data_IF_825737951431
#
_entry.id   IF_825737951431
#
_cell.length_a   1.000
_cell.length_b   1.000
_cell.length_c   1.000
_cell.angle_alpha   90.00
_cell.angle_beta   90.00
_cell.angle_gamma   90.00
#
_symmetry.space_group_name_H-M   'P 1'
#
loop_
_entity.id
_entity.type
_entity.pdbx_description
1 polymer ?
#
# COMPACT_ATOMS: atom_id res chain seq x y z
N UNK A 1 69.31 -38.24 -60.71
CA UNK A 1 69.55 -36.92 -61.55
C UNK A 1 68.11 -36.89 -61.36
N UNK A 2 67.94 -35.35 -60.67
CA UNK A 2 68.62 -34.29 -59.77
C UNK A 2 67.11 -33.85 -58.67
N UNK A 3 67.90 -33.48 -57.58
CA UNK A 3 67.99 -32.92 -56.81
C UNK A 3 67.23 -31.40 -56.88
N UNK A 4 66.30 -31.14 -55.73
CA UNK A 4 65.58 -29.80 -54.90
C UNK A 4 64.20 -30.08 -54.56
N UNK A 5 63.93 -29.93 -53.10
CA UNK A 5 64.13 -29.28 -52.03
C UNK A 5 62.70 -28.35 -52.33
N UNK A 6 61.94 -27.85 -51.04
CA UNK A 6 61.67 -26.69 -50.19
C UNK A 6 60.58 -27.04 -49.51
N UNK A 7 60.35 -26.57 -48.00
CA UNK A 7 60.13 -26.25 -47.04
C UNK A 7 58.74 -26.69 -46.48
N UNK A 8 58.33 -26.72 -44.91
CA UNK A 8 57.80 -26.94 -44.05
C UNK A 8 56.86 -25.34 -44.28
N UNK A 9 55.71 -25.39 -44.32
CA UNK A 9 54.88 -24.69 -43.86
C UNK A 9 54.46 -24.55 -42.56
N UNK A 10 54.51 -24.31 -41.38
CA UNK A 10 53.42 -24.15 -40.46
C UNK A 10 51.96 -23.88 -40.11
N UNK A 11 50.33 -24.09 -40.92
CA UNK A 11 49.58 -23.80 -41.32
C UNK A 11 49.09 -23.39 -39.66
N UNK A 12 49.54 -22.55 -38.79
CA UNK A 12 48.08 -21.29 -37.78
C UNK A 12 46.97 -22.27 -38.20
N UNK A 13 46.40 -22.06 -37.57
CA UNK A 13 44.71 -22.37 -37.80
C UNK A 13 44.32 -20.58 -37.88
N UNK A 14 43.63 -19.85 -38.69
CA UNK A 14 42.84 -18.53 -38.35
C UNK A 14 41.46 -19.13 -37.34
N UNK A 15 41.68 -18.45 -36.49
CA UNK A 15 40.98 -18.11 -35.67
C UNK A 15 39.64 -17.61 -36.26
N UNK A 16 38.17 -18.37 -36.45
CA UNK A 16 37.46 -17.11 -36.56
C UNK A 16 36.91 -16.27 -35.89
N UNK A 17 36.57 -14.85 -36.57
CA UNK A 17 35.95 -13.49 -35.53
C UNK A 17 35.17 -14.01 -35.14
N UNK A 18 35.31 -14.18 -33.72
CA UNK A 18 34.07 -14.49 -32.32
C UNK A 18 33.11 -13.48 -32.51
N UNK A 19 31.90 -13.39 -33.47
CA UNK A 19 30.89 -12.29 -33.00
C UNK A 19 31.09 -11.96 -31.69
N UNK A 20 31.46 -10.41 -31.37
CA UNK A 20 31.17 -10.17 -30.09
C UNK A 20 29.74 -10.09 -29.90
N UNK A 21 29.13 -10.61 -29.33
CA UNK A 21 27.89 -10.26 -28.75
C UNK A 21 27.63 -8.94 -27.89
N UNK A 22 27.25 -7.94 -28.21
CA UNK A 22 27.36 -6.81 -27.18
C UNK A 22 26.67 -7.95 -25.65
N UNK A 23 27.43 -7.41 -24.51
CA UNK A 23 26.64 -7.48 -23.24
C UNK A 23 25.39 -6.46 -23.84
N UNK A 24 24.25 -6.86 -23.05
CA UNK A 24 23.18 -6.13 -23.31
C UNK A 24 23.51 -5.32 -21.55
N UNK A 25 23.79 -3.92 -21.87
CA UNK A 25 23.22 -3.15 -20.79
C UNK A 25 22.23 -3.12 -20.50
N UNK A 26 21.70 -3.63 -18.85
CA UNK A 26 20.67 -3.71 -18.85
C UNK A 26 19.74 -2.77 -18.79
N UNK A 27 18.43 -3.02 -19.99
CA UNK A 27 18.19 -2.33 -20.08
C UNK A 27 17.20 -1.57 -18.85
N UNK A 28 17.29 -0.37 -18.90
CA UNK A 28 16.69 0.03 -17.30
C UNK A 28 14.99 -0.53 -17.05
N UNK A 29 14.83 -1.52 -16.26
CA UNK A 29 13.58 -1.81 -15.95
C UNK A 29 13.29 -0.75 -15.93
N UNK A 30 11.88 -0.56 -16.64
CA UNK A 30 10.93 0.42 -15.98
C UNK A 30 10.25 0.06 -14.78
N UNK A 31 11.04 0.45 -13.85
CA UNK A 31 10.17 0.18 -12.59
C UNK A 31 8.35 0.22 -12.75
N UNK A 32 7.72 -0.43 -11.47
CA UNK A 32 6.81 -0.53 -11.23
C UNK A 32 6.62 1.13 -10.62
N UNK A 33 5.85 2.03 -11.09
CA UNK A 33 5.50 3.16 -11.11
C UNK A 33 4.45 3.33 -10.18
N UNK A 34 4.20 4.10 -9.25
CA UNK A 34 3.63 4.56 -8.25
C UNK A 34 2.87 5.93 -9.10
N UNK A 35 1.60 6.07 -8.87
CA UNK A 35 0.70 7.17 -9.38
C UNK A 35 0.22 8.08 -7.97
N UNK A 36 -0.11 7.57 -7.03
CA UNK A 36 -0.47 8.39 -5.92
C UNK A 36 -0.39 7.40 -4.10
N UNK A 37 -0.48 7.72 -3.30
CA UNK A 37 -0.33 7.42 -1.98
C UNK A 37 -1.57 8.16 -1.46
N UNK A 38 -2.51 7.50 -1.19
CA UNK A 38 -3.66 8.01 -0.05
C UNK A 38 -3.62 7.79 1.35
N UNK A 39 -3.75 8.67 2.49
CA UNK A 39 -3.87 8.47 3.73
C UNK A 39 -5.38 8.47 4.52
N UNK A 40 -5.96 7.39 4.43
CA UNK A 40 -7.92 7.33 4.63
C UNK A 40 -8.23 6.95 6.54
N UNK A 41 -8.70 8.19 6.74
CA UNK A 41 -9.61 8.09 7.50
C UNK A 41 -11.42 7.71 7.49
N UNK A 42 -11.49 8.38 6.73
CA UNK A 42 -12.94 9.10 6.03
C UNK A 42 -13.10 9.02 4.85
N UNK A 43 -13.89 10.25 4.18
CA UNK A 43 -13.30 10.83 3.13
C UNK A 43 -11.88 11.80 3.16
N UNK A 44 -11.03 11.11 2.21
CA UNK A 44 -10.19 11.94 1.93
C UNK A 44 -9.87 12.32 0.64
N UNK A 45 -8.96 13.05 0.33
CA UNK A 45 -8.42 13.18 -1.31
C UNK A 45 -7.03 13.10 -1.45
N UNK A 46 -6.50 12.85 -2.59
CA UNK A 46 -5.43 12.40 -2.93
C UNK A 46 -4.26 13.02 -2.71
N UNK A 47 -4.77 14.57 -2.27
CA UNK A 47 -3.46 15.41 -2.16
C UNK A 47 -3.20 15.17 -0.25
N UNK A 48 -3.91 14.22 0.73
CA UNK A 48 -3.77 14.18 2.13
C UNK A 48 -4.19 15.28 2.34
N UNK A 49 -5.30 16.51 1.98
CA UNK A 49 -5.65 17.89 2.48
C UNK A 49 -6.14 17.91 3.90
N UNK A 50 -6.88 16.66 3.78
CA UNK A 50 -8.28 16.74 5.28
C UNK A 50 -7.04 16.33 6.51
N UNK A 51 -7.34 16.98 7.72
CA UNK A 51 -6.65 16.74 8.55
C UNK A 51 -6.60 15.06 9.31
N UNK A 52 -5.74 14.62 9.62
CA UNK A 52 -5.60 13.51 10.38
C UNK A 52 -5.90 13.40 11.38
N UNK A 53 -6.60 12.44 11.64
CA UNK A 53 -7.10 12.84 13.67
C UNK A 53 -6.06 11.80 14.37
N UNK A 54 -5.52 12.13 15.71
CA UNK A 54 -4.68 10.90 16.29
C UNK A 54 -5.77 9.73 16.42
N UNK A 55 -5.37 8.35 17.16
CA UNK A 55 -6.01 7.13 16.93
C UNK A 55 -7.19 7.07 16.57
N UNK A 56 -7.11 7.04 15.67
CA UNK A 56 -8.97 6.94 14.48
C UNK A 56 -7.75 5.82 13.30
N UNK A 57 -8.78 4.71 12.96
CA UNK A 57 -8.54 3.56 12.20
C UNK A 57 -7.90 4.25 11.10
N UNK A 58 -6.98 4.25 10.14
CA UNK A 58 -6.04 4.63 9.51
C UNK A 58 -5.67 3.76 8.43
N UNK A 59 -6.09 3.92 6.91
CA UNK A 59 -5.74 3.03 6.17
C UNK A 59 -4.42 3.85 4.66
N UNK A 60 -3.84 3.24 4.62
CA UNK A 60 -3.06 3.38 3.32
C UNK A 60 -3.48 3.18 2.08
N UNK A 61 -3.63 3.44 1.30
CA UNK A 61 -3.92 3.27 -0.33
C UNK A 61 -2.63 3.39 -1.07
N UNK A 62 -1.88 2.56 -2.06
CA UNK A 62 -1.16 2.79 -2.79
C UNK A 62 -2.00 2.31 -4.05
N UNK A 63 -1.31 3.57 -4.96
CA UNK A 63 -2.17 3.36 -6.39
C UNK A 63 -1.08 3.39 -7.11
N UNK A 64 -0.84 2.28 -7.94
CA UNK A 64 0.23 1.54 -9.20
C UNK A 64 -0.52 2.42 -10.29
N UNK A 65 0.53 2.60 -11.40
CA UNK A 65 0.69 3.09 -12.63
C UNK A 65 0.62 1.41 -13.54
N UNK A 66 -0.49 1.17 -14.26
CA UNK A 66 -0.72 -0.32 -14.51
C UNK A 66 0.11 -0.52 -15.68
N UNK A 67 0.26 0.60 -16.90
CA UNK A 67 1.22 0.41 -18.08
C UNK A 67 2.52 0.83 -17.47
N UNK A 68 3.04 0.69 -16.41
CA UNK A 68 4.37 0.55 -15.84
C UNK A 68 4.89 -1.10 -15.60
N UNK A 69 3.99 -1.75 -15.36
CA UNK A 69 4.54 -2.95 -15.82
C UNK A 69 4.84 -3.79 -17.20
N UNK A 70 5.73 -5.13 -17.17
CA UNK A 70 5.83 -5.37 -18.59
C UNK A 70 4.94 -6.54 -18.85
N UNK A 71 4.49 -7.28 -17.87
CA UNK A 71 3.67 -8.36 -18.09
C UNK A 71 2.34 -8.50 -17.05
N UNK A 72 1.25 -8.89 -17.16
CA UNK A 72 0.38 -8.99 -16.68
C UNK A 72 0.90 -10.42 -14.89
N UNK A 73 0.11 -10.01 -13.96
CA UNK A 73 0.53 -10.50 -12.50
C UNK A 73 0.32 -10.12 -11.26
N UNK A 74 0.44 -10.52 -10.27
CA UNK A 74 0.04 -10.32 -9.04
C UNK A 74 1.14 -9.45 -8.16
N UNK A 75 0.98 -8.43 -7.96
CA UNK A 75 2.05 -7.46 -6.94
C UNK A 75 0.96 -7.26 -5.66
N UNK A 76 1.86 -7.16 -4.74
CA UNK A 76 1.80 -6.84 -3.28
C UNK A 76 3.19 -6.29 -3.07
N UNK A 77 2.72 -5.44 -1.67
CA UNK A 77 3.78 -4.45 -1.06
C UNK A 77 4.03 -4.55 0.49
N UNK A 78 4.81 -3.78 0.71
CA UNK A 78 5.27 -3.45 1.98
C UNK A 78 5.89 -1.53 2.57
N UNK A 79 4.95 -1.00 3.19
CA UNK A 79 5.24 -0.04 3.88
C UNK A 79 6.34 -0.09 5.16
N UNK A 80 7.40 1.18 5.06
CA UNK A 80 7.39 1.38 6.54
C UNK A 80 7.04 2.53 6.92
N UNK A 81 7.23 2.82 8.23
CA UNK A 81 6.63 4.03 8.96
C UNK A 81 7.71 4.03 10.29
N UNK A 82 7.75 5.51 10.39
CA UNK A 82 8.74 5.52 11.24
C UNK A 82 8.33 7.16 12.51
N UNK A 83 8.27 7.31 13.59
CA UNK A 83 7.54 8.68 14.26
C UNK A 83 9.17 9.54 14.72
N UNK A 84 9.31 10.74 14.39
CA UNK A 84 10.18 11.68 14.87
C UNK A 84 11.83 11.00 14.98
N UNK A 85 12.13 10.33 14.67
CA UNK A 85 13.95 9.95 14.56
C UNK A 85 14.27 8.62 15.28
N UNK A 86 12.83 8.08 14.88
CA UNK A 86 12.70 6.56 15.56
C UNK A 86 12.87 5.57 14.03
N UNK A 87 13.46 4.25 14.78
CA UNK A 87 13.73 2.95 13.91
C UNK A 87 12.49 3.03 12.61
N UNK A 88 12.50 2.39 11.56
CA UNK A 88 11.56 2.31 10.70
C UNK A 88 10.75 0.64 11.22
N UNK A 89 9.35 1.00 10.96
CA UNK A 89 8.36 -0.76 11.34
C UNK A 89 7.86 -0.87 9.75
N UNK A 90 7.70 -1.95 9.81
CA UNK A 90 7.06 -2.82 8.11
C UNK A 90 5.73 -3.24 8.67
N UNK A 91 4.76 -2.67 7.03
CA UNK A 91 3.57 -3.12 7.01
C UNK A 91 3.57 -3.88 5.72
N UNK A 92 2.97 -5.30 6.13
CA UNK A 92 2.52 -5.98 4.87
C UNK A 92 1.24 -5.15 4.24
N UNK A 93 0.73 -5.25 3.17
CA UNK A 93 -0.45 -5.12 2.17
C UNK A 93 -1.23 -5.90 2.76
N UNK A 94 -2.62 -5.43 2.70
CA UNK A 94 -3.59 -6.60 2.99
C UNK A 94 -3.84 -7.86 1.87
N UNK A 95 -3.75 -7.05 0.95
CA UNK A 95 -3.95 -7.58 0.03
C UNK A 95 -3.06 -8.00 -1.85
N UNK A 96 -2.93 -8.73 -2.67
CA UNK A 96 -2.54 -8.31 -3.57
C UNK A 96 -3.39 -8.12 -4.44
N UNK A 97 -3.22 -6.73 -5.46
CA UNK A 97 -3.36 -6.83 -6.81
C UNK A 97 -2.99 -6.57 -8.14
N UNK A 98 -3.92 -7.45 -8.98
CA UNK A 98 -3.96 -7.89 -10.31
C UNK A 98 -3.66 -7.00 -11.23
N UNK A 99 -2.61 -6.67 -11.82
CA UNK A 99 -2.18 -5.87 -12.95
C UNK A 99 -2.28 -6.20 -13.96
N UNK A 100 -2.66 -5.93 -15.37
CA UNK A 100 -2.82 -6.15 -16.59
C UNK A 100 -2.14 -4.96 -17.86
N UNK A 101 -1.06 -4.38 -18.08
CA UNK A 101 -0.48 -3.53 -18.50
C UNK A 101 -1.64 -3.58 -20.25
N UNK A 102 -2.08 -4.72 -20.67
CA UNK A 102 -3.21 -4.37 -21.56
C UNK A 102 -4.78 -4.04 -21.28
N UNK A 103 -4.90 -3.96 -19.88
CA UNK A 103 -6.07 -3.48 -19.77
C UNK A 103 -5.92 -3.09 -18.35
N UNK A 104 -5.28 -1.43 -18.29
CA UNK A 104 -5.26 -0.20 -17.80
C UNK A 104 -6.59 0.02 -16.82
N UNK A 105 -6.29 -0.29 -15.40
CA UNK A 105 -7.41 0.91 -14.85
C UNK A 105 -7.01 2.69 -14.78
N UNK A 106 -7.96 3.22 -14.40
CA UNK A 106 -7.94 4.82 -14.19
C UNK A 106 -7.36 5.29 -12.58
N UNK A 107 -6.93 6.37 -12.29
CA UNK A 107 -7.01 6.42 -11.09
C UNK A 107 -7.99 6.78 -10.05
N UNK A 108 -9.18 7.11 -11.07
CA UNK A 108 -10.62 7.26 -10.40
C UNK A 108 -10.93 5.76 -10.30
N UNK A 109 -10.58 4.61 -11.22
CA UNK A 109 -11.58 3.31 -10.70
C UNK A 109 -10.40 2.53 -9.69
N UNK A 110 -9.21 3.63 -9.56
CA UNK A 110 -8.66 2.89 -8.51
C UNK A 110 -9.30 3.37 -7.05
N UNK A 111 -9.51 4.78 -7.30
CA UNK A 111 -10.23 5.16 -6.02
C UNK A 111 -11.98 4.98 -5.54
N UNK A 112 -12.74 4.61 -6.81
CA UNK A 112 -13.64 3.81 -6.32
C UNK A 112 -14.00 2.11 -5.94
N UNK A 113 -13.06 1.63 -6.57
CA UNK A 113 -12.48 -0.01 -6.33
C UNK A 113 -11.57 0.02 -5.27
N UNK A 114 -11.65 -0.34 -3.91
CA UNK A 114 -10.68 -0.62 -2.77
C UNK A 114 -9.95 -2.08 -3.64
N UNK A 115 -10.23 -2.41 -4.32
CA UNK A 115 -9.64 -4.27 -4.75
C UNK A 115 -8.33 -3.68 -6.43
N UNK A 116 -8.72 -2.73 -6.18
CA UNK A 116 -7.65 -1.96 -7.69
C UNK A 116 -6.50 -1.05 -6.52
N UNK A 117 -6.18 -1.09 -5.64
CA UNK A 117 -5.41 -0.57 -5.02
C UNK A 117 -4.50 -1.66 -4.10
N UNK A 118 -3.26 -1.49 -3.21
CA UNK A 118 -2.51 -2.04 -2.38
C UNK A 118 -2.76 -1.50 -0.79
N UNK A 119 -3.63 -1.67 0.04
CA UNK A 119 -4.11 -1.50 1.13
C UNK A 119 -3.24 -1.86 2.33
N UNK A 120 -2.85 -0.93 3.31
CA UNK A 120 -2.36 -1.05 4.63
C UNK A 120 -3.32 -0.88 5.72
N UNK A 121 -3.14 -1.25 6.66
CA UNK A 121 -4.17 -1.00 8.37
C UNK A 121 -2.51 -0.30 8.77
N UNK A 122 -2.52 1.11 9.15
CA UNK A 122 -1.76 1.39 9.98
C UNK A 122 -2.19 0.80 11.87
N UNK A 123 -0.65 0.53 11.87
CA UNK A 123 -0.69 -0.19 13.43
C UNK A 123 -1.16 0.88 14.72
N UNK A 124 -1.80 0.29 15.90
CA UNK A 124 -2.17 1.70 16.67
C UNK A 124 -0.69 2.51 17.43
N UNK A 125 -0.05 1.98 17.11
CA UNK A 125 1.60 3.10 17.35
C UNK A 125 1.76 4.06 16.76
N UNK A 126 1.32 3.55 15.30
CA UNK A 126 1.59 4.64 13.87
C UNK A 126 0.51 5.84 13.82
N UNK A 127 -0.59 5.60 14.39
CA UNK A 127 -1.54 6.38 14.29
C UNK A 127 -1.84 7.40 15.80
N UNK A 128 -0.77 7.16 16.77
CA UNK A 128 -1.02 8.25 17.97
C UNK A 128 -0.54 9.89 17.39
N UNK A 129 -0.84 10.77 18.06
CA UNK A 129 -0.61 12.56 17.70
C UNK A 129 0.85 12.51 17.45
N UNK A 130 1.06 13.57 16.63
CA UNK A 130 2.49 13.94 15.82
C UNK A 130 2.67 13.46 14.87
N UNK A 131 4.26 13.53 13.87
CA UNK A 131 4.15 13.49 12.44
C UNK A 131 4.46 12.57 12.21
N UNK A 132 4.39 11.17 11.21
CA UNK A 132 4.67 10.36 10.69
C UNK A 132 4.89 10.13 9.78
N UNK A 133 6.48 9.55 9.25
CA UNK A 133 7.07 9.22 8.10
C UNK A 133 6.58 8.05 7.83
N UNK A 134 6.43 7.79 6.24
CA UNK A 134 5.81 6.94 5.73
C UNK A 134 7.00 6.70 4.09
N UNK A 135 7.12 5.57 4.15
CA UNK A 135 7.77 5.21 2.89
C UNK A 135 7.75 3.56 1.96
N UNK A 136 7.22 3.24 0.76
CA UNK A 136 7.33 2.14 -0.07
C UNK A 136 9.14 1.63 0.73
N UNK A 137 8.49 0.72 0.97
CA UNK A 137 9.94 -0.30 1.36
C UNK A 137 9.88 -1.33 0.04
N UNK A 138 9.36 -1.88 -0.20
CA UNK A 138 9.21 -2.79 -1.24
C UNK A 138 8.04 -3.41 -1.77
N UNK A 139 7.93 -3.26 -3.41
CA UNK A 139 6.76 -3.83 -4.37
C UNK A 139 7.73 -5.12 -4.63
N UNK A 140 6.61 -6.10 -4.95
CA UNK A 140 7.53 -7.82 -5.08
C UNK A 140 6.26 -8.57 -5.68
N UNK A 141 5.93 -9.66 -6.57
CA UNK A 141 5.43 -10.66 -6.88
C UNK A 141 5.01 -11.71 -5.52
N UNK A 142 4.11 -11.80 -5.31
CA UNK A 142 3.81 -13.13 -4.06
C UNK A 142 4.58 -14.19 -4.79
N UNK A 143 4.93 -15.06 -3.85
CA UNK A 143 6.09 -16.17 -4.17
C UNK A 143 7.37 -15.68 -5.60
N UNK A 144 7.19 -14.46 -5.29
CA UNK A 144 8.44 -14.17 -6.65
C UNK A 144 9.74 -12.97 -6.32
N UNK A 145 10.20 -12.53 -6.85
CA UNK A 145 10.98 -11.59 -5.93
C UNK A 145 10.50 -10.33 -6.06
N UNK A 146 11.60 -9.23 -5.90
CA UNK A 146 11.44 -7.66 -5.76
C UNK A 146 11.07 -7.44 -7.06
N UNK A 147 10.47 -6.64 -7.30
CA UNK A 147 10.04 -5.74 -8.50
C UNK A 147 11.09 -4.14 -8.55
N UNK A 148 11.91 -4.05 -9.52
CA UNK A 148 12.22 -2.37 -9.72
C UNK A 148 11.12 -1.48 -9.73
N UNK A 149 10.97 -0.81 -8.67
CA UNK A 149 9.85 0.28 -8.52
C UNK A 149 10.41 2.12 -8.77
N UNK A 150 10.00 2.26 -9.42
CA UNK A 150 10.34 4.17 -9.71
C UNK A 150 10.45 4.91 -8.52
N UNK A 151 11.35 5.76 -7.96
CA UNK A 151 11.64 6.07 -6.80
C UNK A 151 10.24 7.09 -6.64
N UNK A 152 9.41 6.82 -5.48
CA UNK A 152 8.23 7.67 -4.65
C UNK A 152 8.53 8.51 -3.84
N UNK A 153 8.26 9.36 -3.92
CA UNK A 153 8.35 10.64 -2.31
C UNK A 153 7.10 10.94 -1.34
N UNK A 154 6.80 9.79 -0.60
CA UNK A 154 5.50 10.41 0.45
C UNK A 154 6.11 11.38 1.31
N UNK A 155 5.31 12.30 1.23
CA UNK A 155 5.27 13.87 2.23
C UNK A 155 5.15 13.29 3.29
N UNK A 156 5.81 13.94 4.90
CA UNK A 156 4.99 13.09 6.18
C UNK A 156 3.62 13.83 6.47
N UNK A 157 3.11 13.47 7.57
CA UNK A 157 1.84 13.67 7.88
C UNK A 157 1.38 14.28 8.94
N UNK A 158 0.94 14.59 9.78
CA UNK A 158 0.66 14.95 10.88
C UNK A 158 -0.56 14.32 11.58
N UNK A 159 -0.76 13.52 12.58
CA UNK A 159 -2.01 13.25 12.91
C UNK A 159 -2.30 14.34 14.16
N UNK A 160 -3.57 15.29 14.13
CA UNK A 160 -3.78 16.14 15.17
C UNK A 160 -4.74 15.42 16.06
N UNK A 161 -4.43 15.38 17.83
CA UNK A 161 -5.25 15.44 18.59
C UNK A 161 -6.60 16.37 18.77
N UNK A 162 -7.71 15.02 18.94
CA UNK A 162 -9.18 15.63 18.60
C UNK A 162 -9.80 15.53 19.83
N UNK A 163 -10.69 16.57 20.26
CA UNK A 163 -11.66 16.59 21.39
C UNK A 163 -12.30 15.20 21.60
N UNK A 164 -12.30 14.70 23.13
CA UNK A 164 -12.95 13.52 22.84
C UNK A 164 -14.43 13.71 22.80
N UNK A 165 -15.22 12.30 22.43
CA UNK A 165 -17.02 12.43 22.48
C UNK A 165 -16.96 11.57 23.52
N UNK A 166 -18.06 12.09 24.26
CA UNK A 166 -18.69 11.73 25.59
C UNK A 166 -20.03 11.26 25.47
N UNK A 167 -20.27 9.71 25.22
CA UNK A 167 -22.04 9.94 25.25
C UNK A 167 -22.16 9.01 26.15
N UNK A 168 -23.53 8.94 26.95
CA UNK A 168 -24.01 8.01 27.24
C UNK A 168 -25.62 7.46 26.78
N UNK A 169 -25.39 6.53 26.50
CA UNK A 169 -26.20 5.67 26.05
C UNK A 169 -27.07 4.67 26.82
N UNK A 170 -28.41 5.00 26.62
CA UNK A 170 -29.41 4.00 27.95
C UNK A 170 -30.35 3.51 27.18
N UNK A 171 -30.02 1.78 27.43
CA UNK A 171 -31.52 0.79 27.13
C UNK A 171 -32.34 1.06 27.81
N UNK A 172 -33.28 1.66 26.46
CA UNK A 172 -35.14 2.05 27.37
C UNK A 172 -35.42 0.47 26.78
N UNK A 173 -36.24 -0.31 27.90
CA UNK A 173 -37.05 -1.27 27.57
C UNK A 173 -38.47 -0.58 28.06
N UNK A 174 -39.45 -1.14 26.44
CA UNK A 174 -40.58 -0.62 26.07
C UNK A 174 -41.48 -1.69 25.63
N UNK A 175 -42.73 -1.39 25.64
CA UNK A 175 -44.21 -1.73 25.33
C UNK A 175 -44.33 -1.41 24.03
N UNK A 176 -44.59 -2.05 22.78
CA UNK A 176 -44.71 -1.95 21.54
C UNK A 176 -46.10 -3.02 21.31
N UNK A 177 -47.30 -2.20 21.34
CA UNK A 177 -48.26 -3.00 21.78
C UNK A 177 -48.37 -4.50 22.63
N UNK A 178 -48.42 -5.46 22.56
CA UNK A 178 -48.07 -6.88 23.51
C UNK A 178 -46.49 -7.19 22.98
N UNK A 179 -45.85 -6.82 22.50
CA UNK A 179 -44.44 -6.80 22.45
C UNK A 179 -43.51 -6.25 23.37
N UNK A 180 -43.01 -6.85 24.17
CA UNK A 180 -41.72 -6.31 25.18
C UNK A 180 -40.34 -5.83 24.49
N UNK A 181 -40.38 -4.49 23.85
CA UNK A 181 -39.08 -4.50 23.36
C UNK A 181 -37.53 -3.92 24.34
N UNK A 182 -36.53 -4.53 23.97
CA UNK A 182 -35.64 -3.97 24.44
C UNK A 182 -34.22 -4.30 23.92
N UNK A 183 -33.62 -3.15 24.14
CA UNK A 183 -31.70 -3.14 23.45
C UNK A 183 -31.10 -4.68 23.78
N UNK A 184 -30.77 -5.27 22.53
CA UNK A 184 -29.53 -6.17 22.48
C UNK A 184 -27.89 -5.44 22.52
N UNK A 185 -27.04 -5.93 23.01
CA UNK A 185 -25.76 -5.86 23.56
C UNK A 185 -25.32 -5.17 21.45
N UNK A 186 -25.62 -5.62 20.52
CA UNK A 186 -26.01 -5.58 19.11
C UNK A 186 -26.13 -4.11 18.79
N UNK A 187 -27.22 -3.95 19.42
CA UNK A 187 -27.36 -2.21 19.10
C UNK A 187 -26.28 -1.31 19.31
N UNK A 188 -25.89 -1.18 20.80
CA UNK A 188 -24.89 0.00 20.96
C UNK A 188 -23.39 -0.83 20.16
N UNK A 189 -23.08 -1.80 20.15
CA UNK A 189 -22.30 -2.12 19.07
C UNK A 189 -22.09 -1.35 17.73
N UNK A 190 -23.68 -1.33 17.01
CA UNK A 190 -23.62 -0.70 15.30
C UNK A 190 -23.67 0.65 16.18
N UNK A 191 -24.17 1.51 17.49
CA UNK A 191 -24.14 2.96 17.40
C UNK A 191 -22.72 3.22 17.48
N UNK A 192 -21.40 2.44 18.66
CA UNK A 192 -20.41 2.85 18.54
C UNK A 192 -19.73 2.82 17.05
N UNK A 193 -19.95 1.60 16.34
CA UNK A 193 -19.81 1.57 14.78
C UNK A 193 -19.63 2.69 13.84
N UNK A 194 -21.25 3.18 14.27
CA UNK A 194 -21.30 4.32 13.13
C UNK A 194 -20.80 6.43 13.97
N UNK A 195 -20.94 6.20 14.95
CA UNK A 195 -20.03 7.19 16.02
C UNK A 195 -18.65 7.21 14.89
N UNK A 196 -17.98 5.79 15.14
CA UNK A 196 -16.50 6.41 15.10
C UNK A 196 -16.08 6.53 13.64
N UNK A 197 -16.97 6.11 12.59
CA UNK A 197 -17.03 6.41 11.07
C UNK A 197 -17.52 7.67 10.86
N UNK A 198 -18.59 8.41 11.43
CA UNK A 198 -19.59 9.29 11.23
C UNK A 198 -18.19 10.58 11.73
N UNK A 199 -18.08 10.60 12.92
CA UNK A 199 -17.23 11.74 13.64
C UNK A 199 -16.08 11.64 13.57
N UNK A 200 -15.36 12.75 13.36
CA UNK A 200 -13.59 12.67 13.93
C UNK A 200 -13.09 12.67 14.45
N UNK A 201 -13.50 11.32 15.67
CA UNK A 201 -12.85 11.17 17.05
C UNK A 201 -12.10 9.88 17.05
N UNK A 202 -11.62 9.58 17.95
CA UNK A 202 -10.92 8.60 18.22
C UNK A 202 -11.54 7.19 18.34
N UNK A 203 -10.45 6.03 18.28
CA UNK A 203 -11.05 4.49 17.96
C UNK A 203 -12.50 4.41 19.42
N UNK A 204 -12.09 5.12 20.32
CA UNK A 204 -12.63 5.14 21.53
C UNK A 204 -13.74 6.03 22.51
N UNK A 205 -14.49 6.67 21.79
CA UNK A 205 -15.56 7.14 22.04
C UNK A 205 -15.86 6.47 23.98
N UNK A 206 -15.88 7.42 24.84
CA UNK A 206 -16.28 6.96 26.11
C UNK A 206 -17.45 6.63 25.92
N UNK A 207 -18.15 5.06 25.84
CA UNK A 207 -19.79 4.68 25.83
C UNK A 207 -19.83 4.41 27.33
N UNK A 208 -20.71 5.36 28.00
CA UNK A 208 -21.34 4.29 29.10
C UNK A 208 -22.48 3.79 29.01
N UNK A 209 -22.85 2.55 29.08
CA UNK A 209 -24.02 1.57 28.76
C UNK A 209 -24.21 1.32 30.46
N UNK A 210 -25.65 2.65 30.27
CA UNK A 210 -26.36 2.15 31.87
C UNK A 210 -27.54 0.99 31.58
N UNK A 211 -27.42 -0.11 32.30
CA UNK A 211 -28.55 -1.26 31.97
C UNK A 211 -29.60 -0.75 32.76
#
# INVERSE_FOLDING_TARGET
MCMMCVHRGSGVPRLKPRKRRPLGLAQPQTGVQVRGVEIVQCVQDVTNSVPLVADKATLVRLYLEPTSVSQPGQITAEIAWSRSGGGDTFVPALNSLRVDPASPFSLREQREDIDKSLNFRLPAAAIGAGTLSLRISRIFQPGGGDLPAAAFNIAPVTFTAAPPLRIRVIGLRYKAGTTTVTPAAVHFSYLRSFLNRAYPVELAPQIRTVA
#
